data_IF_392586207907
#
_entry.id   IF_392586207907
#
_cell.length_a   1.000
_cell.length_b   1.000
_cell.length_c   1.000
_cell.angle_alpha   90.00
_cell.angle_beta   90.00
_cell.angle_gamma   90.00
#
_symmetry.space_group_name_H-M   'P 1'
#
loop_
_entity.id
_entity.type
_entity.pdbx_description
1 polymer ?
#
# COMPACT_ATOMS: atom_id res chain seq x y z
N UNK A 1 5.34 -0.60 51.72
CA UNK A 1 6.74 -0.25 51.22
C UNK A 1 7.48 -1.32 51.10
N UNK A 2 6.70 -2.41 50.23
CA UNK A 2 7.60 -3.89 50.07
C UNK A 2 6.83 -4.77 49.32
N UNK A 3 6.74 -4.27 48.29
CA UNK A 3 5.95 -4.89 47.05
C UNK A 3 6.93 -4.67 45.71
N UNK A 4 8.58 -4.08 45.88
CA UNK A 4 8.82 -4.46 44.45
C UNK A 4 9.66 -5.56 44.33
N UNK A 5 9.71 -6.65 45.77
CA UNK A 5 10.58 -7.59 45.30
C UNK A 5 10.28 -9.00 44.73
N UNK A 6 8.85 -8.58 44.73
CA UNK A 6 7.91 -10.13 44.00
C UNK A 6 8.58 -10.72 42.41
N UNK A 7 8.80 -9.78 41.82
CA UNK A 7 9.28 -9.98 40.38
C UNK A 7 10.46 -11.02 40.34
N UNK A 8 11.42 -10.62 41.59
CA UNK A 8 12.58 -11.67 41.58
C UNK A 8 12.68 -13.25 41.75
N UNK A 9 11.32 -13.19 42.39
CA UNK A 9 11.10 -14.59 43.16
C UNK A 9 10.76 -15.51 42.36
N UNK A 10 10.46 -15.45 41.33
CA UNK A 10 9.41 -16.75 40.76
C UNK A 10 10.28 -16.46 38.99
N UNK A 11 11.36 -17.59 38.52
CA UNK A 11 12.15 -17.36 37.38
C UNK A 11 11.08 -17.79 36.17
N UNK A 12 10.16 -18.54 36.22
CA UNK A 12 8.60 -18.17 35.50
C UNK A 12 8.26 -17.31 35.18
N UNK A 13 7.76 -16.50 36.16
CA UNK A 13 7.15 -15.13 35.79
C UNK A 13 7.72 -14.34 35.14
N UNK A 14 9.09 -14.07 35.74
CA UNK A 14 10.18 -13.26 34.83
C UNK A 14 10.38 -13.79 33.49
N UNK A 15 10.61 -14.77 33.01
CA UNK A 15 10.58 -15.83 31.69
C UNK A 15 9.34 -15.57 30.71
N UNK A 16 7.94 -15.53 31.50
CA UNK A 16 7.18 -15.17 30.60
C UNK A 16 6.80 -13.85 30.10
N UNK A 17 6.91 -13.06 31.68
CA UNK A 17 7.06 -11.37 30.68
C UNK A 17 8.35 -11.14 30.53
N UNK A 18 9.52 -11.24 30.40
CA UNK A 18 10.48 -11.09 29.47
C UNK A 18 10.07 -11.60 28.02
N UNK A 19 9.66 -12.78 28.08
CA UNK A 19 9.06 -13.20 26.26
C UNK A 19 8.34 -12.53 26.13
N UNK A 20 6.82 -12.22 26.94
CA UNK A 20 5.97 -11.56 26.38
C UNK A 20 6.07 -10.30 25.79
N UNK A 21 7.01 -9.29 26.60
CA UNK A 21 7.77 -7.84 26.15
C UNK A 21 8.60 -7.85 24.78
N UNK A 22 9.60 -8.91 24.85
CA UNK A 22 10.45 -9.08 23.30
C UNK A 22 9.86 -9.64 22.23
N UNK A 23 8.73 -10.39 22.53
CA UNK A 23 7.98 -10.50 21.86
C UNK A 23 6.85 -9.57 20.86
N UNK A 24 6.37 -8.79 21.62
CA UNK A 24 5.66 -7.74 21.10
C UNK A 24 6.75 -7.09 20.61
N UNK A 25 7.80 -6.49 20.98
CA UNK A 25 8.94 -5.70 20.50
C UNK A 25 9.22 -6.40 18.76
N UNK A 26 9.02 -7.80 18.98
CA UNK A 26 9.24 -7.83 17.35
C UNK A 26 8.01 -7.70 16.23
N UNK A 27 6.95 -8.31 16.96
CA UNK A 27 5.89 -8.07 16.70
C UNK A 27 5.74 -6.52 15.45
N UNK A 28 5.79 -5.38 16.52
CA UNK A 28 5.91 -4.18 16.45
C UNK A 28 6.99 -4.03 15.15
N UNK A 29 8.02 -4.45 15.46
CA UNK A 29 9.21 -4.27 13.90
C UNK A 29 8.27 -4.93 12.85
N UNK A 30 7.74 -6.26 12.99
CA UNK A 30 6.87 -6.96 11.60
C UNK A 30 5.85 -6.29 11.24
N UNK A 31 4.92 -5.44 11.79
CA UNK A 31 3.94 -4.83 11.87
C UNK A 31 4.26 -3.36 11.21
N UNK A 32 5.24 -2.69 11.50
CA UNK A 32 6.13 -1.67 11.31
C UNK A 32 6.29 -1.91 9.62
N UNK A 33 7.14 -2.89 9.42
CA UNK A 33 7.22 -3.34 8.09
C UNK A 33 6.48 -3.32 7.03
N UNK A 34 4.92 -3.81 7.85
CA UNK A 34 3.95 -3.86 6.58
C UNK A 34 3.62 -2.45 6.66
N UNK A 35 3.30 -2.06 7.24
CA UNK A 35 2.52 -0.21 6.92
C UNK A 35 3.34 0.20 5.71
N UNK A 36 4.47 -0.25 6.46
CA UNK A 36 5.40 0.78 5.31
C UNK A 36 6.10 0.17 3.89
N UNK A 37 4.63 -1.32 4.05
CA UNK A 37 4.89 -1.23 2.50
C UNK A 37 3.58 -1.08 2.08
N UNK A 38 3.03 0.33 2.37
CA UNK A 38 2.38 1.18 0.96
C UNK A 38 3.70 1.20 -0.46
N UNK A 39 3.08 0.77 -1.26
CA UNK A 39 4.14 0.89 -2.40
C UNK A 39 4.71 2.25 -2.20
N UNK A 40 5.90 2.63 -1.93
CA UNK A 40 6.74 3.81 -2.46
C UNK A 40 6.33 4.03 -3.79
N UNK A 41 5.98 4.37 -4.36
CA UNK A 41 5.46 4.90 -5.88
C UNK A 41 6.73 4.55 -6.28
N UNK A 42 6.36 3.17 -7.14
CA UNK A 42 7.85 2.92 -7.76
C UNK A 42 8.80 3.51 -8.21
N UNK A 43 9.64 4.02 -6.83
CA UNK A 43 10.59 4.58 -6.86
C UNK A 43 11.97 3.77 -7.72
N UNK A 44 12.12 3.56 -8.87
CA UNK A 44 13.06 2.67 -9.76
C UNK A 44 14.55 2.85 -9.14
N UNK A 45 15.43 1.96 -9.33
CA UNK A 45 16.84 1.46 -8.49
C UNK A 45 17.05 2.80 -7.94
N UNK A 46 17.16 4.11 -8.27
CA UNK A 46 17.72 5.06 -8.16
C UNK A 46 16.72 5.88 -6.53
N UNK A 47 15.52 5.57 -6.26
CA UNK A 47 15.16 5.92 -5.33
C UNK A 47 14.40 7.02 -5.76
N UNK A 48 14.87 8.56 -6.06
CA UNK A 48 14.29 9.47 -6.50
C UNK A 48 15.56 9.96 -7.28
N UNK A 49 14.43 11.21 -8.06
CA UNK A 49 14.96 11.71 -9.19
C UNK A 49 15.67 13.05 -8.30
N UNK A 50 17.29 13.15 -8.53
CA UNK A 50 17.90 14.03 -7.98
C UNK A 50 17.41 15.48 -8.16
N UNK A 51 16.57 15.94 -9.60
CA UNK A 51 16.28 17.02 -9.82
C UNK A 51 14.80 16.96 -9.41
N UNK A 52 13.74 18.08 -9.75
CA UNK A 52 12.66 18.22 -9.65
C UNK A 52 12.10 17.27 -11.19
N UNK A 53 11.17 16.54 -11.62
CA UNK A 53 10.60 16.26 -13.05
C UNK A 53 10.20 17.08 -13.18
N UNK A 54 10.79 17.45 -14.96
CA UNK A 54 9.85 18.50 -15.53
C UNK A 54 9.04 17.78 -17.20
N UNK A 55 8.39 17.09 -17.10
CA UNK A 55 7.67 16.93 -18.30
C UNK A 55 7.99 18.17 -19.40
N UNK A 56 9.03 18.23 -20.20
CA UNK A 56 9.12 19.01 -21.51
C UNK A 56 7.93 19.19 -22.73
N UNK A 57 7.94 17.50 -22.70
CA UNK A 57 7.66 16.61 -24.04
C UNK A 57 6.52 15.45 -23.89
N UNK A 58 4.67 15.98 -24.09
CA UNK A 58 4.13 14.95 -23.86
C UNK A 58 3.54 14.33 -25.41
N UNK A 59 3.90 12.70 -25.12
CA UNK A 59 3.18 12.29 -26.17
C UNK A 59 1.80 11.37 -26.10
N UNK A 60 0.76 12.63 -26.95
CA UNK A 60 -0.43 12.00 -27.04
C UNK A 60 -1.05 11.16 -27.66
N UNK A 61 -1.24 9.85 -27.34
CA UNK A 61 -1.76 8.91 -28.73
C UNK A 61 -3.38 9.15 -28.53
N UNK A 62 -3.69 9.78 -29.32
CA UNK A 62 -5.20 9.99 -30.13
C UNK A 62 -5.32 7.96 -30.98
N UNK A 63 -5.87 7.24 -30.40
CA UNK A 63 -6.38 5.97 -30.90
C UNK A 63 -7.53 6.47 -31.61
N UNK A 64 -7.59 7.18 -32.78
CA UNK A 64 -9.13 7.17 -33.62
C UNK A 64 -9.80 5.56 -33.60
N UNK A 65 -11.07 5.33 -33.11
CA UNK A 65 -11.70 4.16 -33.55
C UNK A 65 -11.99 2.99 -32.38
N UNK A 66 -11.05 3.47 -31.06
CA UNK A 66 -11.42 2.55 -29.80
C UNK A 66 -12.72 3.24 -29.52
N UNK A 67 -13.84 2.16 -29.07
CA UNK A 67 -15.22 2.66 -28.58
C UNK A 67 -14.63 3.44 -27.18
N UNK A 68 -15.73 4.27 -27.34
CA UNK A 68 -15.66 5.15 -26.04
C UNK A 68 -15.98 4.72 -24.53
N UNK A 69 -15.09 5.15 -23.81
CA UNK A 69 -15.64 4.62 -22.46
C UNK A 69 -16.90 4.12 -22.26
N UNK A 70 -17.83 4.56 -22.65
CA UNK A 70 -19.22 4.72 -22.27
C UNK A 70 -19.94 3.63 -23.04
N UNK A 71 -19.46 3.25 -24.51
CA UNK A 71 -19.57 2.45 -25.40
C UNK A 71 -18.83 1.42 -24.79
N UNK A 72 -18.53 0.65 -24.09
CA UNK A 72 -17.64 -0.52 -23.88
C UNK A 72 -18.99 -0.98 -23.24
N UNK A 73 -19.40 -1.76 -23.72
CA UNK A 73 -20.66 -3.11 -22.87
C UNK A 73 -21.61 -2.59 -22.46
N UNK A 74 -22.16 -1.44 -22.66
CA UNK A 74 -23.98 -0.86 -22.78
C UNK A 74 -24.44 -1.61 -24.02
N UNK A 75 -25.73 -1.81 -23.64
CA UNK A 75 -25.90 -2.73 -24.99
C UNK A 75 -27.64 -1.50 -25.07
N UNK A 76 -27.29 -0.49 -26.59
CA UNK A 76 -28.16 0.60 -26.67
C UNK A 76 -28.81 0.29 -27.78
N UNK A 77 -31.03 0.01 -27.60
CA UNK A 77 -31.36 -0.82 -28.49
C UNK A 77 -31.90 0.74 -29.36
N UNK A 78 -32.10 1.48 -28.90
CA UNK A 78 -32.60 2.76 -29.27
C UNK A 78 -31.35 3.29 -30.65
N UNK A 79 -30.35 3.17 -30.04
CA UNK A 79 -29.01 3.82 -31.24
C UNK A 79 -29.07 2.84 -32.35
N UNK A 80 -28.77 1.57 -32.05
CA UNK A 80 -28.76 0.52 -33.34
C UNK A 80 -30.36 0.84 -33.58
N UNK A 81 -31.12 0.97 -33.35
CA UNK A 81 -32.55 1.10 -34.36
C UNK A 81 -32.49 2.85 -34.98
N UNK A 82 -31.86 3.89 -35.05
CA UNK A 82 -31.71 4.68 -35.44
C UNK A 82 -30.34 4.99 -36.03
N UNK A 83 -29.28 4.38 -36.42
CA UNK A 83 -27.64 3.95 -36.76
C UNK A 83 -28.17 4.67 -38.73
N UNK A 84 -27.67 5.99 -38.60
CA UNK A 84 -27.54 6.42 -40.01
C UNK A 84 -28.83 7.68 -40.42
N UNK A 85 -29.32 8.03 -39.21
CA UNK A 85 -30.40 8.89 -39.50
C UNK A 85 -29.55 10.36 -39.14
#
# INVERSE_FOLDING_TARGET
MSSDATFLSNRRQFLNRFGAGLGGAALAEMLASSVTAAPTAERGILGATHFAPKAKRIIYLFMSGAPSQLDLYDHKPLLNQRHGE
#
